data_IF_808012296366
#
_entry.id   IF_808012296366
#
_cell.length_a   1.000
_cell.length_b   1.000
_cell.length_c   1.000
_cell.angle_alpha   90.00
_cell.angle_beta   90.00
_cell.angle_gamma   90.00
#
_symmetry.space_group_name_H-M   'P 1'
#
loop_
_entity.id
_entity.type
_entity.pdbx_description
1 polymer ?
#
# COMPACT_ATOMS: atom_id res chain seq x y z
N UNK A 1 19.33 5.69 28.05
CA UNK A 1 17.94 5.19 28.46
C UNK A 1 17.39 4.64 26.93
N UNK A 2 17.24 3.40 26.55
CA UNK A 2 16.70 3.45 24.64
C UNK A 2 15.38 4.03 24.32
N UNK A 3 15.84 5.01 23.63
CA UNK A 3 14.21 6.41 23.08
C UNK A 3 12.71 5.77 22.93
N UNK A 4 12.67 4.47 22.72
CA UNK A 4 11.65 3.74 23.11
C UNK A 4 11.48 2.33 24.28
N UNK A 5 11.13 2.51 24.80
CA UNK A 5 11.22 1.01 25.78
C UNK A 5 10.26 -0.17 25.23
N UNK A 6 9.57 0.12 24.52
CA UNK A 6 8.52 -1.03 23.94
C UNK A 6 9.13 -1.47 22.70
N UNK A 7 10.16 -0.84 22.05
CA UNK A 7 11.15 -1.09 20.52
C UNK A 7 12.02 -2.39 20.97
N UNK A 8 12.92 -2.08 22.21
CA UNK A 8 13.49 -3.26 23.13
C UNK A 8 12.81 -4.56 23.59
N UNK A 9 11.85 -4.71 24.11
CA UNK A 9 11.14 -5.71 24.47
C UNK A 9 10.09 -6.15 23.71
N UNK A 10 9.49 -5.68 22.39
CA UNK A 10 8.58 -6.29 21.38
C UNK A 10 9.59 -6.10 20.35
N UNK A 11 10.72 -6.81 19.97
CA UNK A 11 11.94 -6.21 18.64
C UNK A 11 11.14 -7.51 17.26
N UNK A 12 10.28 -8.26 17.44
CA UNK A 12 9.97 -9.25 16.41
C UNK A 12 8.74 -8.07 15.55
N UNK A 13 7.71 -7.73 16.52
CA UNK A 13 6.72 -7.02 16.47
C UNK A 13 7.47 -5.62 15.80
N UNK A 14 7.82 -5.00 16.27
CA UNK A 14 8.63 -3.76 15.24
C UNK A 14 9.56 -3.98 14.41
N UNK A 15 10.15 -5.07 14.05
CA UNK A 15 10.62 -5.65 12.96
C UNK A 15 9.68 -5.79 11.68
N UNK A 16 8.42 -6.02 12.10
CA UNK A 16 7.42 -6.10 11.11
C UNK A 16 6.64 -4.69 10.83
N UNK A 17 6.55 -3.62 12.19
CA UNK A 17 6.09 -1.90 11.31
C UNK A 17 7.24 -1.16 10.53
N UNK A 18 8.58 -1.68 11.06
CA UNK A 18 9.58 -1.23 10.20
C UNK A 18 9.03 -2.11 8.53
N UNK A 19 9.31 -2.94 8.76
CA UNK A 19 9.05 -3.22 6.53
C UNK A 19 7.81 -3.21 6.47
N UNK A 20 6.67 -2.91 7.88
CA UNK A 20 5.23 -2.19 6.41
C UNK A 20 5.21 -0.73 5.73
N UNK A 21 6.39 -0.04 6.68
CA UNK A 21 6.24 1.34 6.60
C UNK A 21 7.44 1.85 5.46
N UNK A 22 8.74 0.91 5.48
CA UNK A 22 9.45 0.61 4.45
C UNK A 22 8.68 0.47 3.07
N UNK A 23 8.21 -0.48 3.21
CA UNK A 23 7.99 -1.71 2.02
C UNK A 23 6.24 -0.71 1.16
N UNK A 24 5.97 0.05 1.87
CA UNK A 24 5.09 0.71 1.27
C UNK A 24 5.58 1.89 0.23
N UNK A 25 6.87 2.02 0.16
CA UNK A 25 7.38 2.85 -0.73
C UNK A 25 7.35 1.82 -2.23
N UNK A 26 7.89 0.56 -2.04
CA UNK A 26 7.85 -0.35 -3.38
C UNK A 26 6.45 -0.16 -3.79
N UNK A 27 5.12 -0.42 -3.10
CA UNK A 27 3.69 -0.43 -3.77
C UNK A 27 3.88 0.93 -4.57
N UNK A 28 4.61 2.04 -3.90
CA UNK A 28 4.37 3.63 -4.55
C UNK A 28 5.01 3.40 -5.99
N UNK A 29 5.98 2.79 -5.72
CA UNK A 29 7.04 2.45 -7.40
C UNK A 29 6.20 1.86 -8.28
N UNK A 30 5.79 0.70 -7.71
CA UNK A 30 4.90 -0.45 -9.27
C UNK A 30 3.72 0.33 -9.47
N UNK A 31 2.86 1.42 -7.97
CA UNK A 31 2.27 1.95 -8.92
C UNK A 31 2.61 3.02 -9.77
N UNK A 32 3.94 3.85 -9.59
CA UNK A 32 3.99 4.70 -10.61
C UNK A 32 4.57 3.72 -11.73
N UNK A 33 4.68 2.84 -11.74
CA UNK A 33 5.23 1.81 -13.37
C UNK A 33 4.23 1.63 -13.50
N UNK A 34 2.56 1.14 -13.28
CA UNK A 34 1.16 1.21 -13.75
C UNK A 34 0.74 2.14 -14.11
N UNK A 35 1.19 3.80 -14.26
CA UNK A 35 1.09 4.75 -14.46
C UNK A 35 1.46 5.02 -15.61
N UNK A 36 3.14 4.85 -15.86
CA UNK A 36 4.10 4.92 -16.79
C UNK A 36 3.48 4.02 -17.95
N UNK A 37 2.80 2.75 -17.63
CA UNK A 37 2.53 1.72 -18.72
C UNK A 37 0.96 2.07 -18.87
N UNK A 38 0.08 2.84 -18.75
CA UNK A 38 -0.76 3.87 -19.02
C UNK A 38 -0.80 4.81 -19.81
N UNK A 39 0.46 5.49 -19.36
CA UNK A 39 0.59 6.59 -20.38
C UNK A 39 1.20 5.83 -21.80
N UNK A 40 2.28 4.85 -21.46
CA UNK A 40 2.45 4.34 -23.06
C UNK A 40 1.29 4.11 -23.62
N UNK A 41 0.20 3.28 -23.48
CA UNK A 41 -0.91 2.83 -24.14
C UNK A 41 -1.71 3.96 -24.77
N UNK A 42 -1.89 5.33 -24.31
CA UNK A 42 -2.48 6.02 -24.65
C UNK A 42 -2.06 6.84 -25.66
N UNK A 43 -0.32 6.61 -26.03
CA UNK A 43 0.62 7.13 -26.89
C UNK A 43 0.74 6.12 -28.42
N UNK A 44 0.78 6.29 -29.29
CA UNK A 44 1.27 5.73 -30.67
C UNK A 44 2.53 5.90 -30.64
N UNK A 45 3.00 4.25 -30.78
CA UNK A 45 4.57 4.60 -30.48
C UNK A 45 5.48 4.72 -31.79
N UNK A 46 6.01 5.50 -31.30
CA UNK A 46 7.35 6.18 -32.46
C UNK A 46 7.40 5.09 -33.21
N UNK A 47 7.76 4.90 -34.73
CA UNK A 47 8.49 3.54 -35.78
C UNK A 47 9.79 3.54 -35.40
N UNK A 48 10.09 4.75 -35.00
CA UNK A 48 11.69 4.41 -34.62
C UNK A 48 11.94 3.72 -33.29
N UNK A 49 10.78 3.51 -32.43
CA UNK A 49 11.08 2.81 -30.99
C UNK A 49 10.84 1.10 -31.25
N UNK A 50 11.49 0.64 -30.90
CA UNK A 50 11.02 -0.88 -30.26
C UNK A 50 10.11 -0.86 -28.90
N UNK A 51 8.99 -1.79 -29.02
CA UNK A 51 8.00 -1.48 -28.13
C UNK A 51 8.88 -1.69 -26.47
N UNK A 52 9.76 -2.57 -26.46
CA UNK A 52 10.16 -2.45 -25.05
C UNK A 52 10.86 -1.68 -24.60
N UNK A 53 11.56 -0.28 -25.61
CA UNK A 53 11.90 0.96 -25.80
C UNK A 53 10.87 2.07 -25.26
N UNK A 54 9.97 1.43 -26.11
CA UNK A 54 8.53 3.21 -25.90
C UNK A 54 8.04 2.35 -24.24
N UNK A 55 8.00 1.23 -23.42
CA UNK A 55 7.51 0.87 -22.62
C UNK A 55 8.39 1.63 -21.55
N UNK A 56 9.30 1.25 -21.77
CA UNK A 56 10.73 1.62 -20.58
C UNK A 56 11.00 3.36 -20.41
N UNK A 57 10.44 3.93 -21.26
CA UNK A 57 10.56 5.43 -21.50
C UNK A 57 9.50 6.04 -21.11
N UNK A 58 8.04 5.69 -21.09
CA UNK A 58 6.86 5.83 -20.64
C UNK A 58 6.74 5.59 -18.42
N UNK A 59 7.17 4.14 -18.57
CA UNK A 59 8.21 4.08 -16.94
C UNK A 59 8.61 4.96 -16.37
N UNK A 60 9.16 5.37 -16.66
CA UNK A 60 10.27 6.15 -16.55
C UNK A 60 9.77 7.55 -16.23
N UNK A 61 8.75 8.24 -17.69
CA UNK A 61 8.05 9.61 -17.30
C UNK A 61 6.99 9.06 -16.13
N UNK A 62 6.21 8.02 -15.85
CA UNK A 62 5.34 7.47 -14.76
C UNK A 62 6.33 8.09 -13.88
N UNK A 63 7.05 7.50 -13.69
CA UNK A 63 8.22 7.42 -12.23
C UNK A 63 8.42 8.88 -11.78
N UNK A 64 9.06 9.45 -12.96
CA UNK A 64 9.15 11.02 -12.77
C UNK A 64 7.87 11.93 -12.24
N UNK A 65 6.30 11.78 -12.69
CA UNK A 65 5.50 12.63 -12.74
C UNK A 65 4.69 12.29 -11.70
N UNK A 66 4.81 10.87 -10.85
CA UNK A 66 4.22 10.13 -9.83
C UNK A 66 4.98 10.67 -8.88
N UNK A 67 6.07 11.06 -8.48
CA UNK A 67 7.11 10.96 -7.03
C UNK A 67 7.26 12.78 -7.56
N UNK A 68 7.11 13.52 -8.63
CA UNK A 68 6.87 15.38 -8.31
C UNK A 68 5.63 15.57 -7.71
N UNK A 69 4.52 14.66 -7.52
CA UNK A 69 3.70 14.88 -6.34
C UNK A 69 3.74 14.59 -5.17
N UNK A 70 3.10 15.61 -3.97
CA UNK A 70 3.73 15.92 -3.18
C UNK A 70 2.52 15.15 -2.39
N UNK A 71 2.29 14.50 -1.47
CA UNK A 71 1.98 13.96 -0.75
C UNK A 71 1.12 12.40 -0.86
N UNK A 72 0.76 11.02 -0.37
CA UNK A 72 0.71 9.60 -0.66
C UNK A 72 -0.70 9.97 -1.50
N UNK A 73 -1.43 10.49 -0.70
CA UNK A 73 -2.93 10.38 -1.34
C UNK A 73 -3.08 11.01 -2.74
N UNK A 74 -2.46 12.32 -3.03
CA UNK A 74 -2.42 13.16 -3.70
C UNK A 74 -1.52 11.51 -5.17
N UNK A 75 -0.96 11.29 -4.92
CA UNK A 75 0.11 9.76 -5.65
C UNK A 75 -1.08 9.38 -6.20
N UNK A 76 -1.48 8.76 -5.09
CA UNK A 76 -2.79 7.70 -5.59
C UNK A 76 -3.73 7.97 -6.43
N UNK A 77 -4.05 9.29 -5.83
CA UNK A 77 -5.32 9.79 -7.08
C UNK A 77 -5.13 10.43 -8.23
N UNK A 78 -3.45 10.82 -8.58
CA UNK A 78 -3.26 10.98 -9.88
C UNK A 78 -2.89 9.59 -10.42
N UNK A 79 -2.54 8.23 -9.95
CA UNK A 79 -2.38 7.27 -10.57
C UNK A 79 -3.90 6.52 -11.23
N UNK A 80 -5.02 7.06 -10.14
CA UNK A 80 -6.45 6.68 -10.59
C UNK A 80 -6.67 7.09 -12.17
N UNK A 81 -6.30 8.69 -11.99
CA UNK A 81 -6.60 9.55 -12.64
C UNK A 81 -6.20 9.48 -14.67
N UNK A 82 -4.88 8.76 -14.05
CA UNK A 82 -4.20 8.40 -15.67
C UNK A 82 -4.78 6.88 -16.18
N UNK A 83 -5.24 5.91 -15.05
CA UNK A 83 -5.03 4.62 -15.21
C UNK A 83 -6.63 4.11 -15.92
N UNK A 84 -7.60 4.44 -15.16
CA UNK A 84 -8.94 4.28 -14.69
C UNK A 84 -9.36 4.04 -16.24
N UNK A 85 -9.39 4.89 -17.22
CA UNK A 85 -9.89 4.69 -18.62
C UNK A 85 -9.47 3.61 -19.36
N UNK A 86 -7.98 3.66 -19.59
CA UNK A 86 -6.90 2.34 -20.29
C UNK A 86 -7.26 1.34 -19.61
N UNK A 87 -7.11 0.69 -18.35
CA UNK A 87 -7.80 -0.07 -17.82
C UNK A 87 -9.07 -0.73 -17.98
N UNK A 88 -10.10 -0.01 -18.12
CA UNK A 88 -11.32 -0.20 -18.13
C UNK A 88 -11.60 -0.54 -19.92
N UNK A 89 -11.04 0.18 -20.73
CA UNK A 89 -11.27 -0.13 -22.43
C UNK A 89 -10.24 -1.35 -22.65
N UNK A 90 -9.28 -1.77 -21.83
CA UNK A 90 -8.85 -3.36 -22.13
C UNK A 90 -9.31 -4.40 -21.04
N UNK A 91 -10.67 -4.46 -20.54
CA UNK A 91 -11.41 -5.51 -19.96
C UNK A 91 -10.72 -5.69 -18.20
N UNK A 92 -9.80 -4.48 -17.72
CA UNK A 92 -9.49 -4.70 -16.60
C UNK A 92 -9.91 -4.12 -15.53
N UNK A 93 -11.18 -3.50 -15.67
CA UNK A 93 -11.57 -2.91 -14.58
C UNK A 93 -11.64 -3.69 -12.90
N UNK A 94 -12.09 -4.91 -13.40
CA UNK A 94 -12.15 -5.64 -11.86
C UNK A 94 -10.96 -5.54 -10.99
N UNK A 95 -9.52 -6.17 -11.64
CA UNK A 95 -8.28 -5.84 -11.05
C UNK A 95 -7.79 -4.80 -10.71
N UNK A 96 -7.93 -4.04 -11.48
CA UNK A 96 -7.76 -2.04 -11.41
C UNK A 96 -8.59 -1.57 -9.95
N UNK A 97 -10.09 -1.72 -10.01
CA UNK A 97 -10.36 -1.07 -8.65
C UNK A 97 -10.18 -2.15 -7.59
N UNK A 98 -9.98 -3.31 -7.30
CA UNK A 98 -9.17 -4.09 -6.10
C UNK A 98 -7.84 -3.67 -5.73
N UNK A 99 -7.27 -3.61 -6.91
CA UNK A 99 -5.97 -3.23 -6.57
C UNK A 99 -5.47 -1.65 -6.11
N UNK A 100 -6.18 -0.56 -6.53
CA UNK A 100 -6.73 0.73 -6.08
C UNK A 100 -7.18 0.60 -4.77
N UNK A 101 -8.40 -0.65 -4.27
CA UNK A 101 -8.46 -0.56 -3.12
C UNK A 101 -7.64 -1.05 -2.36
N UNK A 102 -6.93 -2.09 -2.39
CA UNK A 102 -5.83 -2.42 -1.91
C UNK A 102 -4.91 -1.86 -1.08
N UNK A 103 -4.16 -0.55 -2.73
CA UNK A 103 -3.27 0.14 -2.14
C UNK A 103 -3.89 1.13 -1.03
N UNK A 104 -5.00 1.77 -1.16
CA UNK A 104 -5.68 2.75 0.07
C UNK A 104 -5.44 2.38 1.07
N UNK A 105 -5.86 1.02 1.28
CA UNK A 105 -5.75 -0.07 2.95
C UNK A 105 -4.42 0.78 3.50
N UNK A 106 -3.51 -0.10 2.43
CA UNK A 106 -2.20 0.03 2.81
C UNK A 106 -1.53 1.59 3.51
N UNK A 107 -1.99 2.25 2.10
CA UNK A 107 -1.74 3.68 2.37
C UNK A 107 -1.85 4.35 4.45
N UNK A 108 -3.60 3.88 4.93
CA UNK A 108 -4.33 3.95 5.78
C UNK A 108 -3.76 3.54 6.91
N UNK A 109 -2.96 1.96 6.58
CA UNK A 109 -2.09 1.48 8.25
C UNK A 109 -0.86 1.83 7.61
N UNK A 110 -0.49 2.02 6.59
CA UNK A 110 1.08 3.08 6.99
C UNK A 110 1.00 4.46 7.80
N UNK A 111 0.12 5.17 7.27
CA UNK A 111 -0.20 6.51 7.92
C UNK A 111 -0.43 6.19 9.45
N UNK A 112 -1.23 4.99 9.84
CA UNK A 112 -1.66 4.70 10.91
C UNK A 112 -0.47 4.46 11.82
N UNK A 113 0.53 3.67 11.45
CA UNK A 113 1.46 3.03 12.37
C UNK A 113 2.86 3.81 12.36
N UNK A 114 3.11 5.18 11.43
CA UNK A 114 3.72 6.24 11.09
C UNK A 114 3.27 7.46 12.13
N UNK A 115 2.41 7.26 12.36
CA UNK A 115 2.11 8.35 13.28
C UNK A 115 1.33 7.82 14.59
N UNK A 116 1.38 7.15 15.10
CA UNK A 116 1.41 6.11 16.21
C UNK A 116 2.28 6.53 17.43
N UNK A 117 1.74 6.87 18.82
CA UNK A 117 2.63 6.76 20.06
C UNK A 117 2.20 4.79 20.63
N UNK A 118 3.71 4.40 20.83
CA UNK A 118 3.64 3.16 20.85
C UNK A 118 4.00 2.97 22.49
N UNK A 119 3.27 1.95 22.69
CA UNK A 119 3.45 1.15 24.17
C UNK A 119 3.49 -0.65 24.22
N UNK A 120 3.82 -0.89 24.93
CA UNK A 120 4.04 -1.89 25.49
C UNK A 120 3.32 -2.67 26.63
N UNK A 121 2.23 -3.42 26.83
CA UNK A 121 2.17 -4.17 28.31
C UNK A 121 2.58 -5.18 28.73
N UNK A 122 3.38 -5.30 29.85
CA UNK A 122 3.59 -6.34 30.52
C UNK A 122 2.66 -7.51 30.66
N UNK A 123 1.44 -7.66 30.79
CA UNK A 123 0.61 -8.53 30.60
C UNK A 123 0.01 -9.09 29.37
N UNK A 124 -0.04 -8.55 28.31
CA UNK A 124 -0.49 -8.74 26.69
C UNK A 124 0.58 -9.07 25.81
N UNK A 125 0.74 -10.24 25.54
CA UNK A 125 1.72 -9.96 24.08
C UNK A 125 1.04 -9.15 23.36
N UNK A 126 2.08 -8.51 22.08
CA UNK A 126 1.55 -7.26 20.95
C UNK A 126 1.83 -5.72 21.44
N UNK A 127 1.56 -5.19 20.60
CA UNK A 127 1.98 -3.77 20.83
C UNK A 127 0.77 -3.02 20.89
N UNK A 128 0.76 -1.77 21.86
CA UNK A 128 -0.07 -0.81 22.14
C UNK A 128 0.04 0.12 21.34
N UNK A 129 -0.99 0.95 20.55
CA UNK A 129 -0.03 1.77 19.42
C UNK A 129 -1.84 3.09 20.16
N UNK A 130 -1.96 4.27 19.73
CA UNK A 130 -2.45 5.41 20.05
C UNK A 130 -1.95 6.41 19.21
N UNK A 131 -3.16 6.46 17.90
CA UNK A 131 -2.64 8.15 16.82
C UNK A 131 -3.10 9.32 17.71
N UNK A 132 -1.93 10.00 18.48
CA UNK A 132 -2.19 11.26 18.88
C UNK A 132 -2.72 12.66 18.31
N UNK A 133 -2.46 12.74 17.25
CA UNK A 133 -3.61 13.69 16.28
C UNK A 133 -4.66 13.23 16.37
N UNK A 134 -5.00 11.99 15.70
CA UNK A 134 -6.74 11.62 16.05
C UNK A 134 -7.26 12.07 17.81
N UNK A 135 -6.35 11.45 18.64
CA UNK A 135 -6.78 11.63 20.09
C UNK A 135 -6.65 13.03 20.50
N UNK A 136 -5.76 13.49 20.06
CA UNK A 136 -6.32 15.12 20.47
C UNK A 136 -6.81 16.08 19.56
N UNK A 137 -7.48 15.18 18.57
CA UNK A 137 -8.57 15.85 17.60
C UNK A 137 -10.04 15.94 18.86
N UNK A 138 -10.15 14.45 19.42
CA UNK A 138 -11.35 13.80 19.61
C UNK A 138 -11.61 14.68 21.24
N UNK A 139 -13.20 14.88 21.30
CA UNK A 139 -13.05 15.16 22.69
C UNK A 139 -13.12 14.65 23.86
N UNK A 140 -12.58 15.23 24.95
CA UNK A 140 -12.62 14.68 26.00
C UNK A 140 -11.09 14.15 26.86
N UNK A 141 -10.85 13.17 27.43
CA UNK A 141 -9.35 13.27 28.29
C UNK A 141 -8.90 12.33 27.13
N UNK A 142 -7.47 12.02 27.08
CA UNK A 142 -7.07 11.22 26.53
C UNK A 142 -7.04 9.00 27.43
N UNK A 143 -7.72 8.72 26.76
CA UNK A 143 -8.57 7.65 27.82
C UNK A 143 -8.30 6.51 27.35
N UNK A 144 -7.58 5.49 27.94
CA UNK A 144 -7.15 3.61 27.77
C UNK A 144 -7.94 3.32 26.52
N UNK A 145 -9.41 3.90 26.19
CA UNK A 145 -10.23 3.38 25.09
C UNK A 145 -9.79 4.02 23.44
N UNK A 146 -8.65 5.16 23.66
CA UNK A 146 -8.10 4.99 22.55
C UNK A 146 -7.11 4.49 21.89
N UNK A 147 -6.39 3.62 23.16
CA UNK A 147 -5.54 2.85 22.56
C UNK A 147 -6.00 1.84 21.89
N UNK A 148 -4.73 1.29 21.04
CA UNK A 148 -5.47 -0.10 19.65
C UNK A 148 -4.46 -1.15 20.30
N UNK A 149 -4.70 -2.70 19.69
CA UNK A 149 -3.73 -3.43 19.62
C UNK A 149 -3.65 -4.17 18.99
N UNK A 150 -2.30 -4.44 18.30
CA UNK A 150 -1.86 -5.74 17.17
C UNK A 150 -1.15 -6.67 17.76
N UNK A 151 -1.46 -7.78 17.96
CA UNK A 151 -0.75 -9.12 18.23
C UNK A 151 0.44 -9.21 16.87
N UNK A 152 1.24 -10.47 17.29
CA UNK A 152 2.04 -10.30 16.11
C UNK A 152 1.38 -11.41 14.80
N UNK A 153 0.23 -12.25 15.39
CA UNK A 153 -0.45 -12.74 14.22
C UNK A 153 -1.36 -11.35 13.47
N UNK A 154 -2.16 -10.44 13.58
CA UNK A 154 -1.94 -9.77 13.39
C UNK A 154 -1.34 -8.89 12.32
N UNK A 155 -0.12 -8.38 13.00
CA UNK A 155 0.89 -8.15 12.23
C UNK A 155 1.31 -8.73 10.95
N UNK A 156 1.42 -10.14 11.15
CA UNK A 156 1.82 -11.17 9.90
C UNK A 156 0.77 -11.26 8.97
N UNK A 157 -0.22 -10.93 9.05
CA UNK A 157 -1.65 -10.66 8.36
C UNK A 157 -1.59 -9.29 7.27
N UNK A 158 -1.16 -8.30 7.94
CA UNK A 158 -1.29 -7.12 7.32
C UNK A 158 0.17 -7.47 6.58
N UNK A 159 1.33 -8.01 6.83
CA UNK A 159 2.41 -7.95 6.22
C UNK A 159 2.64 -8.22 4.70
N UNK A 160 1.38 -10.12 4.95
CA UNK A 160 0.90 -10.81 3.73
C UNK A 160 0.16 -9.87 2.94
N UNK A 161 -0.61 -8.79 3.69
CA UNK A 161 -1.77 -8.06 2.66
C UNK A 161 -0.88 -7.09 1.77
N UNK A 162 0.16 -6.52 2.71
CA UNK A 162 0.98 -5.44 1.90
C UNK A 162 1.82 -6.33 0.06
N UNK A 163 2.55 -7.24 1.08
CA UNK A 163 2.94 -8.40 -0.30
C UNK A 163 1.85 -8.86 -0.99
N UNK A 164 0.82 -9.23 -0.54
CA UNK A 164 -0.37 -9.88 -2.30
C UNK A 164 -0.24 -8.44 -2.87
N UNK A 165 -0.54 -7.06 -2.28
CA UNK A 165 -1.03 -5.81 -3.04
C UNK A 165 0.62 -5.61 -3.72
N UNK A 166 1.42 -6.35 -3.53
CA UNK A 166 2.38 -5.72 -4.21
C UNK A 166 2.54 -6.83 -5.57
N UNK A 167 2.39 -7.77 -5.26
CA UNK A 167 2.29 -9.10 -6.13
C UNK A 167 0.73 -8.93 -7.13
N UNK A 168 0.07 -8.10 -7.09
CA UNK A 168 -1.32 -7.42 -7.74
C UNK A 168 -1.04 -6.56 -8.64
N UNK A 169 0.04 -5.45 -8.10
CA UNK A 169 0.46 -4.25 -8.45
C UNK A 169 1.31 -4.81 -10.03
N UNK A 170 2.44 -5.90 -9.35
CA UNK A 170 3.58 -6.34 -10.36
C UNK A 170 2.38 -7.16 -11.57
N UNK A 171 1.66 -7.64 -10.84
CA UNK A 171 0.43 -8.52 -12.00
C UNK A 171 -0.11 -8.03 -13.22
N UNK A 172 -0.73 -6.86 -12.61
CA UNK A 172 -1.77 -5.31 -13.02
C UNK A 172 -0.55 -4.59 -14.40
N UNK A 173 0.51 -4.58 -13.91
CA UNK A 173 1.45 -3.88 -14.51
C UNK A 173 2.03 -4.74 -16.21
N UNK A 174 2.28 -5.89 -15.96
CA UNK A 174 2.16 -7.09 -16.66
C UNK A 174 1.40 -7.18 -17.58
N UNK A 175 0.38 -7.75 -16.93
CA UNK A 175 -0.96 -7.78 -17.95
C UNK A 175 -1.70 -6.83 -18.65
N UNK A 176 -1.84 -5.83 -18.04
CA UNK A 176 -2.14 -4.69 -19.06
C UNK A 176 -0.83 -4.76 -20.28
N UNK A 177 0.41 -4.71 -19.49
CA UNK A 177 1.35 -4.26 -21.08
C UNK A 177 1.29 -5.10 -22.03
N UNK A 178 1.20 -6.68 -21.35
CA UNK A 178 1.10 -7.54 -22.87
C UNK A 178 -0.11 -7.01 -23.59
N UNK A 179 -2.03 -6.90 -23.06
CA UNK A 179 -3.07 -6.92 -23.55
C UNK A 179 -3.00 -5.64 -24.15
N UNK A 180 -2.23 -4.44 -24.29
CA UNK A 180 -1.75 -3.52 -24.97
C UNK A 180 -0.59 -3.29 -25.65
N UNK A 181 -0.65 -4.62 -25.85
CA UNK A 181 0.74 -4.94 -26.79
C UNK A 181 2.25 -4.23 -26.60
N UNK A 182 2.56 -3.61 -25.37
CA UNK A 182 4.13 -3.31 -25.28
C UNK A 182 5.10 -3.47 -24.93
N UNK A 183 4.26 -5.43 -24.10
CA UNK A 183 5.17 -6.55 -23.90
C UNK A 183 4.61 -7.42 -24.72
N UNK A 184 5.62 -8.33 -24.92
CA UNK A 184 5.64 -9.86 -25.29
C UNK A 184 5.89 -10.93 -24.18
N UNK A 185 5.12 -12.13 -24.42
CA UNK A 185 5.35 -13.44 -23.20
C UNK A 185 4.11 -13.55 -23.12
N UNK A 186 4.51 -14.55 -21.61
CA UNK A 186 2.94 -15.44 -21.89
C UNK A 186 2.38 -14.55 -20.57
N UNK A 187 1.39 -15.22 -20.45
CA UNK A 187 -0.18 -13.75 -19.43
C UNK A 187 0.51 -14.75 -18.07
N UNK A 188 0.44 -13.38 -17.46
CA UNK A 188 1.15 -13.68 -15.89
C UNK A 188 0.59 -14.19 -14.86
N UNK A 189 0.35 -15.15 -14.16
CA UNK A 189 -0.54 -15.73 -13.34
C UNK A 189 -0.95 -14.71 -12.76
N UNK A 190 -2.67 -14.68 -12.05
CA UNK A 190 -3.14 -13.71 -11.21
C UNK A 190 -2.97 -14.08 -9.69
N UNK A 191 -2.28 -13.20 -9.15
CA UNK A 191 -2.26 -13.72 -7.23
C UNK A 191 -3.90 -14.43 -7.00
N UNK A 192 -3.51 -15.05 -5.53
CA UNK A 192 -4.60 -15.79 -5.26
C UNK A 192 -5.25 -14.63 -4.26
N UNK A 193 -6.60 -14.67 -4.36
CA UNK A 193 -7.36 -13.46 -3.84
C UNK A 193 -6.53 -13.80 -1.86
N UNK A 194 -6.31 -12.97 -1.18
CA UNK A 194 -6.56 -12.67 0.42
C UNK A 194 -7.82 -12.23 0.52
N UNK A 195 -8.34 -12.36 1.82
CA UNK A 195 -9.52 -11.65 2.13
C UNK A 195 -9.29 -10.27 2.57
N UNK A 196 -10.22 -9.41 2.09
CA UNK A 196 -9.70 -7.80 2.63
C UNK A 196 -9.46 -8.00 4.12
N UNK A 197 -8.09 -7.07 4.52
CA UNK A 197 -7.91 -7.01 5.77
C UNK A 197 -9.71 -6.41 6.41
N UNK A 198 -9.99 -6.70 7.02
CA UNK A 198 -10.88 -6.09 8.29
C UNK A 198 -10.63 -4.98 8.82
N UNK A 199 -10.38 -4.39 8.59
CA UNK A 199 -10.04 -3.08 9.13
C UNK A 199 -10.62 -2.61 10.46
N UNK A 200 -11.61 -3.29 10.85
CA UNK A 200 -12.08 -3.03 12.19
C UNK A 200 -11.38 -3.73 13.14
N UNK A 201 -10.33 -4.84 13.12
CA UNK A 201 -10.17 -5.02 14.10
C UNK A 201 -8.49 -4.32 14.27
N UNK A 202 -8.33 -3.60 13.68
CA UNK A 202 -7.30 -2.34 13.50
C UNK A 202 -7.51 -1.11 13.99
N UNK A 203 -8.99 -0.89 13.74
CA UNK A 203 -9.52 0.37 13.93
C UNK A 203 -10.39 0.73 15.39
N UNK A 204 -10.70 -0.44 16.03
CA UNK A 204 -11.39 -0.25 17.35
C UNK A 204 -10.82 0.43 18.08
N UNK A 205 -11.67 0.82 19.60
CA UNK A 205 -10.97 1.09 20.34
C UNK A 205 -10.56 -0.49 21.68
N UNK A 206 -10.19 -0.16 22.04
CA UNK A 206 -10.13 -2.08 23.35
C UNK A 206 -10.93 -1.67 24.09
N UNK A 207 -12.00 -2.69 23.52
CA UNK A 207 -13.13 -2.93 24.48
C UNK A 207 -12.55 -3.52 25.80
N UNK A 208 -12.36 -2.89 27.22
CA UNK A 208 -12.75 -3.57 28.12
C UNK A 208 -10.99 -3.92 28.43
N UNK A 209 -10.12 -3.76 28.94
CA UNK A 209 -9.01 -4.35 29.73
C UNK A 209 -9.29 -5.01 31.21
N UNK A 210 -10.62 -5.63 31.13
CA UNK A 210 -10.70 -5.88 32.97
C UNK A 210 -10.14 -7.38 32.64
#
# INVERSE_FOLDING_TARGET
MPLMPAFHRRKKEFAIVGRLIAGYGELEFLLAICTGVALAARRKPNPRHTRPRHRIRYERIGIKRFFSIRGEQNRIDHAKKQMHKVFFEMGMQGDYSEIMGAMAACLKIRNLFAHCHWEDHSKKPGLFFINLEAAGRAPGRLALKNFRHADGKTLAQIEDYFWYTFLCLDYLAKEFSIRADLMRGPAPSRPARLPPLKHCDLLFPLRSLH
#
